data_IF_093766010892
#
_entry.id   IF_093766010892
#
_cell.length_a   1.000
_cell.length_b   1.000
_cell.length_c   1.000
_cell.angle_alpha   90.00
_cell.angle_beta   90.00
_cell.angle_gamma   90.00
#
_symmetry.space_group_name_H-M   'P 1'
#
loop_
_entity.id
_entity.type
_entity.pdbx_description
1 polymer ?
#
# COMPACT_ATOMS: atom_id res chain seq x y z
N UNK A 1 0.83 -20.01 -7.95
CA UNK A 1 0.22 -18.80 -7.99
C UNK A 1 0.63 -17.53 -7.97
N UNK A 2 1.20 -17.15 -9.24
CA UNK A 2 1.75 -16.08 -9.10
C UNK A 2 0.98 -14.42 -8.73
N UNK A 3 0.90 -13.58 -7.92
CA UNK A 3 0.03 -12.56 -7.41
C UNK A 3 0.79 -11.06 -8.25
N UNK A 4 0.23 -10.07 -8.86
CA UNK A 4 0.56 -8.80 -9.17
C UNK A 4 0.90 -8.20 -8.40
N UNK A 5 -0.02 -8.35 -7.13
CA UNK A 5 0.23 -7.13 -5.70
C UNK A 5 1.54 -6.96 -5.39
N UNK A 6 2.36 -8.09 -5.43
CA UNK A 6 3.45 -7.96 -4.59
C UNK A 6 4.73 -7.44 -6.06
N UNK A 7 4.29 -7.79 -7.27
CA UNK A 7 5.20 -6.87 -8.53
C UNK A 7 5.03 -5.52 -8.50
N UNK A 8 3.68 -4.84 -7.76
CA UNK A 8 3.12 -3.63 -7.91
C UNK A 8 4.25 -2.95 -6.87
N UNK A 9 4.35 -3.54 -5.49
CA UNK A 9 4.89 -3.37 -4.28
C UNK A 9 6.82 -3.03 -4.74
N UNK A 10 7.29 -4.40 -5.67
CA UNK A 10 8.25 -4.22 -5.63
C UNK A 10 8.52 -2.92 -6.71
N UNK A 11 7.81 -2.33 -7.62
CA UNK A 11 8.39 -1.66 -8.67
C UNK A 11 8.33 -0.18 -7.72
N UNK A 12 6.99 -0.09 -6.37
CA UNK A 12 7.10 1.20 -6.02
C UNK A 12 8.08 1.50 -5.17
N UNK A 13 8.47 -0.01 -4.34
CA UNK A 13 9.74 0.75 -3.21
C UNK A 13 10.80 0.47 -3.96
N UNK A 14 11.44 -0.56 -4.72
CA UNK A 14 12.52 -0.48 -5.57
C UNK A 14 12.76 -0.35 -6.47
N UNK A 15 11.70 0.15 -7.58
CA UNK A 15 11.72 0.69 -9.03
C UNK A 15 13.15 1.14 -9.21
N UNK A 16 13.72 1.66 -8.76
CA UNK A 16 15.20 2.78 -8.92
C UNK A 16 16.39 2.03 -8.67
N UNK A 17 16.69 0.93 -7.97
CA UNK A 17 17.42 -0.04 -7.37
C UNK A 17 17.52 -1.31 -7.73
N UNK A 18 16.42 -1.28 -8.71
CA UNK A 18 16.16 -2.15 -9.58
C UNK A 18 17.32 -2.44 -10.48
N UNK A 19 17.42 -3.68 -11.09
CA UNK A 19 18.84 -3.67 -11.89
C UNK A 19 18.03 -3.33 -13.64
N UNK A 20 18.67 -2.75 -14.22
CA UNK A 20 17.91 -2.97 -15.36
C UNK A 20 16.89 -3.76 -16.16
N UNK A 21 17.76 -5.05 -16.06
CA UNK A 21 17.37 -6.51 -16.79
C UNK A 21 15.96 -6.87 -15.61
N UNK A 22 16.01 -6.92 -14.36
CA UNK A 22 14.97 -7.44 -13.67
C UNK A 22 13.83 -6.12 -13.25
N UNK A 23 14.28 -5.10 -13.95
CA UNK A 23 13.27 -3.75 -13.83
C UNK A 23 12.87 -3.75 -15.32
N UNK A 24 13.12 -4.30 -16.38
CA UNK A 24 12.63 -4.57 -17.44
C UNK A 24 11.41 -5.52 -17.65
N UNK A 25 11.87 -7.00 -17.02
CA UNK A 25 11.13 -7.77 -16.79
C UNK A 25 10.02 -8.03 -15.88
N UNK A 26 9.98 -7.18 -14.77
CA UNK A 26 8.97 -6.82 -14.41
C UNK A 26 7.87 -5.99 -14.74
N UNK A 27 8.60 -5.09 -15.22
CA UNK A 27 7.40 -4.22 -16.38
C UNK A 27 6.90 -5.14 -17.42
N UNK A 28 7.43 -5.73 -18.51
CA UNK A 28 7.32 -6.57 -19.03
C UNK A 28 5.97 -7.74 -18.62
N UNK A 29 6.17 -8.17 -17.21
CA UNK A 29 4.93 -8.64 -16.62
C UNK A 29 4.03 -7.92 -16.20
N UNK A 30 4.34 -6.64 -15.56
CA UNK A 30 2.90 -5.88 -15.43
C UNK A 30 2.42 -4.93 -16.49
N UNK A 31 3.00 -4.91 -17.77
CA UNK A 31 2.70 -4.03 -18.72
C UNK A 31 0.98 -4.20 -19.00
N UNK A 32 0.18 -3.50 -19.22
CA UNK A 32 -1.00 -3.78 -18.69
C UNK A 32 -1.44 -3.75 -20.07
N UNK A 33 -1.82 -5.39 -20.71
CA UNK A 33 -2.39 -5.79 -21.72
C UNK A 33 -4.12 -5.60 -22.15
N UNK A 34 -4.21 -4.30 -21.76
CA UNK A 34 -6.20 -4.06 -21.87
C UNK A 34 -6.76 -4.17 -20.19
N UNK A 35 -6.44 -3.88 -18.89
CA UNK A 35 -6.81 -4.26 -18.20
C UNK A 35 -7.66 -2.50 -17.76
N UNK A 36 -8.74 -2.31 -17.36
CA UNK A 36 -9.70 -1.57 -17.06
C UNK A 36 -9.48 -1.20 -15.60
N UNK A 37 -9.41 -2.10 -14.66
CA UNK A 37 -9.38 -2.42 -13.57
C UNK A 37 -8.24 -3.36 -13.40
N UNK A 38 -7.50 -3.31 -12.01
CA UNK A 38 -6.16 -5.07 -11.48
C UNK A 38 -7.02 -5.17 -10.64
N UNK A 39 -6.14 -6.79 -10.74
CA UNK A 39 -6.62 -8.00 -9.63
C UNK A 39 -5.27 -8.00 -8.88
N UNK A 40 -5.53 -8.25 -7.23
CA UNK A 40 -4.70 -9.42 -6.40
C UNK A 40 -3.34 -9.96 -7.45
N UNK A 41 -3.99 -11.48 -7.78
CA UNK A 41 -3.17 -12.13 -9.30
C UNK A 41 -3.64 -12.25 -10.58
N UNK A 42 -2.63 -12.38 -11.37
CA UNK A 42 -2.61 -12.58 -12.83
C UNK A 42 -3.84 -13.12 -13.21
N UNK A 43 -4.46 -14.12 -12.61
CA UNK A 43 -5.75 -15.15 -12.64
C UNK A 43 -6.59 -14.46 -11.84
N UNK A 44 -7.50 -13.48 -13.08
CA UNK A 44 -9.18 -12.96 -12.32
C UNK A 44 -9.75 -13.83 -11.82
N UNK A 45 -9.64 -15.05 -11.90
CA UNK A 45 -10.69 -15.73 -11.50
C UNK A 45 -10.84 -16.21 -10.11
N UNK A 46 -9.28 -16.24 -9.42
CA UNK A 46 -8.68 -16.26 -8.45
C UNK A 46 -9.90 -15.52 -7.36
N UNK A 47 -9.47 -14.12 -7.61
CA UNK A 47 -9.47 -13.23 -6.73
C UNK A 47 -10.16 -11.73 -8.41
N UNK A 48 -11.01 -11.62 -8.33
CA UNK A 48 -11.29 -10.51 -9.06
C UNK A 48 -10.61 -8.85 -8.80
N UNK A 49 -10.84 -8.58 -10.09
CA UNK A 49 -9.96 -7.31 -9.84
C UNK A 49 -10.77 -6.34 -8.77
N UNK A 50 -9.85 -5.25 -8.18
CA UNK A 50 -10.44 -4.87 -6.81
C UNK A 50 -9.92 -3.46 -6.81
N UNK A 51 -10.64 -2.51 -5.67
CA UNK A 51 -10.04 -1.31 -5.83
C UNK A 51 -8.52 -1.18 -5.34
N UNK A 52 -8.23 -1.69 -4.43
CA UNK A 52 -6.68 -2.09 -4.06
C UNK A 52 -5.75 -2.04 -5.12
N UNK A 53 -5.80 -3.03 -5.42
CA UNK A 53 -4.95 -3.59 -6.54
C UNK A 53 -4.90 -2.78 -7.47
N UNK A 54 -5.92 -1.79 -7.90
CA UNK A 54 -5.83 -0.99 -9.05
C UNK A 54 -5.48 0.27 -8.69
N UNK A 55 -5.37 1.15 -7.62
CA UNK A 55 -5.37 2.04 -6.92
C UNK A 55 -3.84 2.07 -6.67
N UNK A 56 -2.88 0.79 -6.09
CA UNK A 56 -1.57 0.84 -6.02
C UNK A 56 -0.91 0.24 -7.13
N UNK A 57 -1.38 -0.11 -8.01
CA UNK A 57 -0.82 -0.74 -9.41
C UNK A 57 -0.96 0.64 -10.14
N UNK A 58 -1.74 1.34 -10.70
CA UNK A 58 -1.38 2.36 -11.11
C UNK A 58 -0.92 3.74 -10.89
N UNK A 59 -0.62 3.81 -9.60
CA UNK A 59 0.22 4.20 -8.67
C UNK A 59 1.64 4.15 -9.10
N UNK A 60 2.00 2.87 -8.47
CA UNK A 60 3.34 2.32 -9.46
C UNK A 60 3.98 2.98 -10.33
N UNK A 61 2.86 2.01 -11.79
CA UNK A 61 3.23 2.12 -13.23
C UNK A 61 3.19 4.27 -13.38
N UNK A 62 2.66 4.52 -12.49
CA UNK A 62 2.72 6.26 -13.17
C UNK A 62 4.53 6.88 -12.47
N UNK A 63 4.40 6.35 -11.59
CA UNK A 63 5.72 6.81 -10.36
C UNK A 63 6.89 6.38 -11.21
N UNK A 64 6.78 5.20 -12.09
CA UNK A 64 7.81 4.73 -13.03
C UNK A 64 8.17 4.79 -14.42
N UNK A 65 7.10 5.67 -14.50
CA UNK A 65 7.06 6.46 -15.81
C UNK A 65 6.52 5.67 -17.50
N UNK A 66 5.31 4.58 -16.83
CA UNK A 66 5.07 3.47 -18.01
C UNK A 66 4.01 3.71 -18.67
N UNK A 67 3.13 4.85 -17.61
CA UNK A 67 1.61 5.02 -17.91
C UNK A 67 1.74 6.45 -17.95
N UNK A 68 0.65 7.29 -18.79
CA UNK A 68 0.49 8.60 -18.38
C UNK A 68 -0.38 8.65 -17.84
N UNK A 69 -1.08 10.26 -16.81
CA UNK A 69 -1.92 10.18 -16.82
C UNK A 69 -3.32 10.30 -17.15
N UNK A 70 -3.16 10.73 -18.63
CA UNK A 70 -4.20 10.39 -19.26
C UNK A 70 -4.44 8.65 -19.89
N UNK A 71 -3.16 8.30 -19.62
CA UNK A 71 -4.11 6.58 -19.82
C UNK A 71 -4.62 5.86 -18.37
N UNK A 72 -4.54 6.41 -17.64
CA UNK A 72 -4.61 6.10 -16.57
C UNK A 72 -6.55 6.98 -16.36
N UNK A 73 -6.73 7.90 -16.14
CA UNK A 73 -8.03 8.55 -15.59
C UNK A 73 -9.58 8.04 -15.80
N UNK A 74 -9.60 7.41 -16.89
CA UNK A 74 -10.28 6.55 -16.86
C UNK A 74 -10.87 5.44 -16.19
N UNK A 75 -9.90 4.48 -15.58
CA UNK A 75 -9.86 3.59 -14.74
C UNK A 75 -10.08 4.23 -13.54
N UNK A 76 -9.26 5.68 -13.18
CA UNK A 76 -8.89 5.85 -11.72
C UNK A 76 -10.75 6.44 -11.58
N UNK A 77 -10.94 6.83 -12.52
CA UNK A 77 -12.40 7.05 -12.54
C UNK A 77 -13.43 6.24 -11.90
N UNK A 78 -13.19 5.36 -12.25
CA UNK A 78 -14.13 4.07 -11.86
C UNK A 78 -13.40 3.75 -10.09
N UNK A 79 -12.30 3.97 -9.86
CA UNK A 79 -12.17 3.63 -8.34
C UNK A 79 -12.91 4.79 -7.36
N UNK A 80 -13.12 6.07 -8.07
CA UNK A 80 -13.71 7.16 -7.74
C UNK A 80 -14.70 7.28 -7.41
N UNK A 81 -15.50 6.88 -8.41
CA UNK A 81 -17.18 6.37 -8.31
C UNK A 81 -17.61 5.52 -7.11
N UNK A 82 -16.42 4.55 -7.39
CA UNK A 82 -16.76 3.06 -6.25
C UNK A 82 -17.48 3.51 -4.95
N UNK A 83 -18.10 4.33 -4.68
CA UNK A 83 -18.44 4.88 -3.55
C UNK A 83 -19.95 3.99 -2.44
N UNK A 84 -19.63 3.90 -1.35
CA UNK A 84 -20.81 3.38 -0.76
C UNK A 84 -22.10 4.49 -0.28
N UNK A 85 -23.11 4.56 0.51
CA UNK A 85 -23.81 5.53 0.73
C UNK A 85 -23.76 6.56 1.52
N UNK A 86 -22.21 6.38 2.05
CA UNK A 86 -21.48 7.60 2.59
C UNK A 86 -20.52 8.48 1.82
N UNK A 87 -20.34 7.77 0.69
CA UNK A 87 -19.03 8.53 -0.27
C UNK A 87 -18.00 7.96 -0.17
N UNK A 88 -17.53 7.31 0.42
CA UNK A 88 -16.55 6.21 1.20
C UNK A 88 -16.31 5.09 -0.21
N UNK A 89 -15.06 5.21 -0.28
CA UNK A 89 -14.92 3.99 -1.77
C UNK A 89 -14.90 2.89 -0.96
N UNK A 90 -15.34 2.20 -2.47
CA UNK A 90 -15.96 0.57 -1.58
C UNK A 90 -14.39 0.03 -1.90
N UNK A 91 -14.21 -1.78 -1.39
CA UNK A 91 -12.90 -2.64 -2.24
C UNK A 91 -13.59 -3.00 -2.99
N UNK A 92 -14.77 -3.44 -3.47
CA UNK A 92 -15.28 -4.26 -4.75
C UNK A 92 -15.73 -3.49 -5.56
N UNK A 93 -15.14 -3.92 -6.60
CA UNK A 93 -15.96 -2.89 -7.83
C UNK A 93 -17.57 -3.45 -7.88
N UNK A 94 -18.61 -2.56 -8.22
CA UNK A 94 -20.25 -2.84 -8.78
C UNK A 94 -19.94 -2.98 -10.09
N UNK A 95 -20.66 -4.37 -10.19
CA UNK A 95 -21.91 -4.67 -9.41
C UNK A 95 -21.08 -6.20 -8.39
N UNK A 96 -20.80 -5.56 -7.31
CA UNK A 96 -20.73 -6.83 -5.87
C UNK A 96 -21.52 -7.42 -5.80
N UNK A 97 -21.52 -8.89 -5.01
CA UNK A 97 -22.66 -9.68 -4.85
C UNK A 97 -22.62 -9.21 -3.28
N UNK A 98 -24.12 -9.63 -2.74
CA UNK A 98 -24.93 -9.11 -1.71
C UNK A 98 -23.32 -8.66 -0.59
N UNK A 99 -23.00 -9.87 0.10
CA UNK A 99 -21.90 -10.03 0.42
C UNK A 99 -20.68 -9.43 0.68
N UNK A 100 -20.61 -8.67 -0.52
CA UNK A 100 -19.22 -7.83 -0.95
C UNK A 100 -19.53 -6.09 -0.85
N UNK A 101 -20.91 -6.18 -0.85
CA UNK A 101 -21.62 -4.53 -0.83
C UNK A 101 -21.35 -3.54 0.37
N UNK A 102 -20.82 -2.70 0.14
CA UNK A 102 -20.93 -1.61 1.26
C UNK A 102 -19.42 -2.31 2.27
N UNK A 103 -18.21 -2.71 1.54
CA UNK A 103 -17.26 -2.98 2.50
C UNK A 103 -16.26 -1.78 2.20
N UNK A 104 -15.74 -1.70 3.04
CA UNK A 104 -14.48 -0.41 3.03
C UNK A 104 -13.39 -1.45 4.12
N UNK A 105 -12.09 -0.41 3.82
CA UNK A 105 -10.74 -0.97 4.16
C UNK A 105 -10.04 0.41 4.31
N UNK A 106 -9.59 0.81 5.64
CA UNK A 106 -9.16 2.25 5.50
C UNK A 106 -7.31 2.09 4.64
N UNK A 107 -6.81 0.71 4.87
CA UNK A 107 -5.89 0.93 4.51
C UNK A 107 -5.42 0.78 3.05
N UNK A 108 -6.55 0.33 2.00
CA UNK A 108 -7.27 0.26 0.49
C UNK A 108 -7.63 1.89 0.24
N UNK A 109 -8.05 2.49 1.43
CA UNK A 109 -8.67 3.97 1.47
C UNK A 109 -7.54 4.71 0.80
N UNK A 110 -6.11 4.40 2.04
CA UNK A 110 -4.96 5.37 2.09
C UNK A 110 -4.26 4.81 0.38
N UNK A 111 -4.52 4.20 -0.51
CA UNK A 111 -3.49 4.04 -1.83
C UNK A 111 -5.16 4.60 -2.48
N UNK A 112 -6.00 4.35 -2.73
CA UNK A 112 -7.02 5.48 -3.20
C UNK A 112 -7.10 6.99 -3.49
N UNK A 113 -6.62 7.41 -1.90
CA UNK A 113 -6.30 8.77 -1.63
C UNK A 113 -5.21 9.27 -2.37
N UNK A 114 -3.73 8.14 -2.16
CA UNK A 114 -2.29 8.23 -3.12
C UNK A 114 -2.96 8.33 -4.53
N UNK A 115 -3.46 7.74 -4.85
CA UNK A 115 -3.56 7.44 -6.44
C UNK A 115 -5.10 8.98 -7.09
N UNK A 116 -5.65 9.53 -6.17
CA UNK A 116 -6.36 10.70 -6.82
C UNK A 116 -5.83 11.61 -6.48
N UNK A 117 -4.76 11.94 -5.21
CA UNK A 117 -3.93 12.95 -5.31
C UNK A 117 -2.44 13.35 -6.75
N UNK A 118 -2.08 12.09 -6.79
CA UNK A 118 -0.96 11.74 -7.95
C UNK A 118 -1.94 12.12 -9.10
N UNK A 119 -3.03 12.49 -9.67
CA UNK A 119 -3.78 12.73 -10.69
C UNK A 119 -4.51 14.06 -10.60
N UNK A 120 -4.26 14.67 -9.46
CA UNK A 120 -4.66 15.84 -9.31
C UNK A 120 -6.65 15.78 -8.69
N UNK A 121 -6.59 14.86 -8.39
CA UNK A 121 -8.57 14.71 -8.61
C UNK A 121 -8.54 14.76 -6.72
N UNK A 122 -8.34 14.59 -5.95
CA UNK A 122 -8.58 15.17 -4.43
C UNK A 122 -9.81 15.77 -4.43
N UNK A 123 -10.50 16.07 -5.18
CA UNK A 123 -12.26 16.52 -4.83
C UNK A 123 -13.21 15.24 -4.95
N UNK A 124 -13.10 14.45 -5.78
CA UNK A 124 -13.65 13.49 -6.26
C UNK A 124 -13.55 12.40 -4.62
N UNK A 125 -12.58 12.47 -3.56
CA UNK A 125 -12.06 11.54 -2.63
C UNK A 125 -12.64 12.11 -1.26
N UNK A 126 -12.76 13.40 -1.09
CA UNK A 126 -12.80 13.71 0.14
C UNK A 126 -13.39 13.23 0.90
N UNK A 127 -14.80 12.55 0.99
CA UNK A 127 -15.34 11.73 2.13
C UNK A 127 -14.44 10.46 2.56
N UNK A 128 -13.80 10.36 1.46
CA UNK A 128 -12.78 8.94 1.70
C UNK A 128 -11.51 9.16 2.40
N UNK A 129 -11.13 11.06 2.45
CA UNK A 129 -9.79 11.61 2.99
C UNK A 129 -10.67 11.82 4.59
N UNK A 130 -11.76 12.24 4.54
CA UNK A 130 -12.49 12.29 6.15
C UNK A 130 -12.70 11.01 7.00
N UNK A 131 -12.96 9.78 6.45
CA UNK A 131 -13.05 8.67 6.42
C UNK A 131 -11.60 8.20 7.16
N UNK A 132 -10.46 7.84 6.40
CA UNK A 132 -9.10 7.91 7.00
C UNK A 132 -8.94 9.00 7.69
N UNK A 133 -9.26 9.73 8.14
CA UNK A 133 -8.18 10.81 9.47
C UNK A 133 -9.44 10.67 10.51
N UNK A 134 -10.34 10.05 10.36
CA UNK A 134 -11.15 9.32 11.53
C UNK A 134 -11.08 8.38 12.43
N UNK A 135 -10.31 7.20 11.00
CA UNK A 135 -10.18 6.18 11.52
C UNK A 135 -8.48 6.23 12.03
N UNK A 136 -7.70 6.92 11.84
CA UNK A 136 -6.55 7.20 12.30
C UNK A 136 -6.68 8.08 13.82
N UNK A 137 -7.49 9.04 14.07
CA UNK A 137 -7.75 9.57 15.14
C UNK A 137 -8.77 8.73 16.29
N UNK A 138 -9.40 7.76 15.78
CA UNK A 138 -10.21 7.14 16.71
C UNK A 138 -8.90 5.65 17.44
N UNK A 139 -8.04 5.75 16.47
CA UNK A 139 -7.56 4.63 16.93
C UNK A 139 -7.53 3.27 16.16
N UNK A 140 -9.03 3.31 15.66
CA UNK A 140 -9.20 1.82 15.26
C UNK A 140 -8.16 1.17 14.29
N UNK A 141 -7.27 1.67 13.89
CA UNK A 141 -6.25 1.21 12.75
C UNK A 141 -5.41 0.06 13.88
N UNK A 142 -5.58 -0.22 15.44
CA UNK A 142 -4.61 -0.70 15.93
C UNK A 142 -4.68 -2.26 15.97
N UNK A 143 -6.07 -2.21 15.19
CA UNK A 143 -6.67 -3.77 15.36
C UNK A 143 -6.49 -4.31 13.86
N UNK A 144 -5.71 -3.47 13.07
CA UNK A 144 -6.28 -4.29 11.72
C UNK A 144 -7.30 -3.45 10.66
N UNK A 145 -7.61 -3.93 9.81
CA UNK A 145 -8.60 -4.58 9.02
C UNK A 145 -8.96 -5.78 8.16
N UNK A 146 -10.10 -6.23 7.66
CA UNK A 146 -10.43 -7.55 7.11
C UNK A 146 -9.05 -8.13 6.50
N UNK A 147 -8.60 -7.28 5.51
CA UNK A 147 -7.89 -7.39 4.30
C UNK A 147 -6.32 -7.06 4.94
N UNK A 148 -6.15 -6.26 6.07
CA UNK A 148 -4.90 -5.62 6.42
C UNK A 148 -4.79 -6.17 7.75
N UNK A 149 -4.55 -7.51 8.22
CA UNK A 149 -4.71 -7.47 10.13
C UNK A 149 -3.81 -6.93 10.63
N UNK A 150 -2.54 -6.29 10.56
CA UNK A 150 -1.64 -5.44 10.73
C UNK A 150 -2.00 -4.25 10.89
N UNK A 151 -2.18 -2.90 12.26
CA UNK A 151 -2.37 -1.92 11.93
C UNK A 151 -1.39 -1.30 11.33
N UNK A 152 0.32 -1.71 11.13
CA UNK A 152 1.12 -1.07 10.59
C UNK A 152 1.26 -0.88 9.01
N UNK A 153 0.35 -1.65 8.57
CA UNK A 153 -0.31 -1.76 7.12
C UNK A 153 -0.79 -0.29 7.05
N UNK A 154 -1.74 0.16 7.89
CA UNK A 154 -2.54 1.28 7.77
C UNK A 154 -1.57 2.49 7.67
N UNK A 155 -0.72 2.09 8.98
CA UNK A 155 0.34 3.41 9.18
C UNK A 155 0.94 3.47 7.99
N UNK A 156 1.32 2.52 6.91
CA UNK A 156 2.55 3.08 6.25
C UNK A 156 1.93 3.45 4.84
N UNK A 157 0.47 2.71 4.65
CA UNK A 157 0.04 3.60 3.10
C UNK A 157 -0.82 4.63 3.66
N UNK A 158 -0.83 4.99 4.63
CA UNK A 158 -1.26 6.49 5.07
C UNK A 158 -0.25 7.39 4.90
N UNK A 159 1.10 7.02 5.34
CA UNK A 159 2.54 7.87 5.33
C UNK A 159 2.87 8.01 3.89
N UNK A 160 2.35 7.00 3.16
CA UNK A 160 2.77 7.00 1.56
C UNK A 160 1.79 8.18 0.64
N UNK A 161 0.50 8.42 1.52
CA UNK A 161 -0.77 9.13 0.79
C UNK A 161 0.00 10.73 1.24
N UNK A 162 0.95 10.52 2.96
CA UNK A 162 1.07 11.83 3.34
C UNK A 162 2.16 12.83 3.00
N UNK A 163 2.91 11.79 1.92
CA UNK A 163 3.85 12.66 1.76
C UNK A 163 3.39 13.15 0.18
N UNK A 164 2.58 12.95 -0.17
CA UNK A 164 2.59 13.30 -1.74
C UNK A 164 1.97 15.11 -1.75
N UNK A 165 1.42 15.77 -0.69
CA UNK A 165 1.86 17.66 -0.66
C UNK A 165 1.62 18.11 0.46
N UNK A 166 1.88 19.32 0.49
CA UNK A 166 2.07 19.85 2.32
C UNK A 166 0.66 19.87 2.85
N UNK A 167 -0.48 20.08 2.23
CA UNK A 167 -2.02 20.02 2.69
C UNK A 167 -2.18 18.77 3.42
N UNK A 168 -1.87 17.80 2.92
CA UNK A 168 -2.33 16.29 3.69
C UNK A 168 -0.84 16.29 4.59
N UNK A 169 0.12 16.69 4.64
CA UNK A 169 1.14 16.90 5.60
C UNK A 169 0.73 17.19 6.68
N UNK A 170 0.81 18.34 6.56
CA UNK A 170 -0.20 19.13 7.56
C UNK A 170 -1.44 18.49 8.20
N UNK A 171 -2.24 18.03 7.85
CA UNK A 171 -3.43 17.35 8.42
C UNK A 171 -3.21 15.78 9.05
N UNK A 172 -1.90 15.12 8.82
CA UNK A 172 -2.39 13.98 8.66
C UNK A 172 -0.43 13.45 9.67
N UNK A 173 1.05 13.90 9.26
CA UNK A 173 1.85 13.80 9.62
C UNK A 173 1.86 13.59 10.90
N UNK A 174 1.40 14.22 11.98
CA UNK A 174 1.53 14.59 13.14
C UNK A 174 1.15 13.36 13.84
N UNK A 175 -0.14 13.52 13.71
CA UNK A 175 -1.10 11.91 14.23
C UNK A 175 -0.30 10.26 13.95
N UNK A 176 0.08 10.77 12.34
CA UNK A 176 0.85 9.35 11.95
C UNK A 176 2.10 8.71 12.69
N UNK A 177 2.79 10.03 12.81
CA UNK A 177 4.06 10.18 13.47
C UNK A 177 3.91 9.56 15.16
N UNK A 178 2.49 10.00 15.60
CA UNK A 178 2.66 9.67 17.19
C UNK A 178 2.03 8.59 17.10
N UNK A 179 1.35 7.81 16.17
CA UNK A 179 0.65 6.79 15.77
C UNK A 179 1.91 5.67 15.89
N UNK A 180 2.58 5.96 14.99
CA UNK A 180 4.21 4.91 15.01
C UNK A 180 4.70 5.10 16.33
N UNK A 181 5.19 6.06 17.01
CA UNK A 181 6.24 6.45 18.14
C UNK A 181 5.64 5.67 19.19
N UNK A 182 3.91 5.60 19.30
CA UNK A 182 3.73 4.87 20.64
C UNK A 182 3.12 3.41 20.54
N UNK A 183 3.39 2.62 19.20
CA UNK A 183 3.45 1.20 18.97
C UNK A 183 4.59 0.79 18.26
N UNK A 184 5.82 1.26 18.19
CA UNK A 184 7.15 0.58 17.90
C UNK A 184 7.26 -0.55 18.86
N UNK A 185 7.06 -0.49 20.25
CA UNK A 185 6.74 -1.51 21.09
C UNK A 185 6.32 -2.83 20.70
N UNK A 186 5.21 -2.68 19.95
CA UNK A 186 4.24 -3.89 19.44
C UNK A 186 4.75 -4.29 18.54
N UNK A 187 5.59 -3.75 17.23
CA UNK A 187 6.66 -4.68 16.49
C UNK A 187 6.65 -6.08 16.83
N UNK A 188 6.30 -6.87 16.31
CA UNK A 188 6.95 -8.63 16.04
C UNK A 188 6.91 -9.08 14.99
N UNK A 189 6.52 -8.77 14.07
CA UNK A 189 7.04 -9.39 12.64
C UNK A 189 7.69 -8.48 11.91
N UNK A 190 8.74 -9.46 11.27
CA UNK A 190 9.47 -8.89 10.17
C UNK A 190 8.75 -7.72 9.42
N UNK A 191 7.46 -7.75 9.22
CA UNK A 191 7.06 -6.68 7.97
C UNK A 191 6.37 -5.30 9.31
N UNK A 192 6.34 -5.79 10.19
CA UNK A 192 6.00 -4.55 10.97
C UNK A 192 7.00 -3.79 11.27
N UNK A 193 8.07 -4.32 11.25
CA UNK A 193 9.60 -3.31 11.36
C UNK A 193 9.76 -2.68 10.25
N UNK A 194 9.57 -2.85 8.90
CA UNK A 194 9.94 -2.56 7.60
C UNK A 194 9.00 -1.51 7.26
N UNK A 195 7.21 -1.73 7.42
CA UNK A 195 6.21 -0.81 7.43
C UNK A 195 6.67 0.16 8.13
N UNK A 196 7.27 0.45 9.45
CA UNK A 196 7.77 1.37 10.63
C UNK A 196 8.77 2.25 9.62
N UNK A 197 9.45 1.51 9.32
CA UNK A 197 10.80 2.55 8.94
C UNK A 197 10.50 2.73 7.59
N UNK A 198 9.87 2.63 6.58
CA UNK A 198 9.25 3.03 5.54
C UNK A 198 8.55 4.11 5.61
N UNK A 199 7.85 4.06 6.58
CA UNK A 199 6.52 4.95 6.96
C UNK A 199 6.95 6.50 7.71
N UNK A 200 8.14 6.43 8.66
CA UNK A 200 9.36 7.02 9.16
C UNK A 200 9.74 8.14 8.01
N UNK A 201 10.47 7.22 7.16
CA UNK A 201 10.74 7.53 6.18
C UNK A 201 10.15 8.98 5.13
N UNK A 202 8.73 7.87 4.86
CA UNK A 202 8.04 8.91 4.34
C UNK A 202 7.50 10.50 4.93
N UNK A 203 7.47 9.90 6.44
CA UNK A 203 7.49 11.34 7.14
C UNK A 203 8.57 12.36 7.69
N UNK A 204 9.82 11.58 6.78
CA UNK A 204 10.88 12.62 7.15
C UNK A 204 11.50 12.66 8.62
N UNK A 205 11.30 11.73 9.66
CA UNK A 205 11.50 11.40 10.56
C UNK A 205 13.03 10.35 10.72
N UNK A 206 14.32 10.47 11.03
CA UNK A 206 15.41 9.72 11.38
C UNK A 206 15.17 9.12 13.06
N UNK A 207 14.57 9.64 13.74
CA UNK A 207 15.18 9.02 15.40
C UNK A 207 15.15 7.63 15.47
N UNK A 208 14.53 6.85 14.95
CA UNK A 208 14.34 5.34 14.90
C UNK A 208 15.22 4.55 13.70
N UNK A 209 15.40 4.88 12.67
CA UNK A 209 15.75 4.58 11.59
C UNK A 209 16.79 3.46 11.98
N UNK A 210 18.17 3.92 12.69
CA UNK A 210 19.12 3.05 12.81
C UNK A 210 18.95 1.68 13.95
N UNK A 211 18.02 1.81 14.43
CA UNK A 211 17.53 0.96 15.80
C UNK A 211 16.92 -0.04 14.58
N UNK A 212 15.72 0.57 13.91
CA UNK A 212 14.70 -0.41 13.38
C UNK A 212 15.62 -1.39 12.38
N UNK A 213 16.76 -0.74 11.37
CA UNK A 213 17.33 -1.05 10.45
C UNK A 213 18.40 -2.03 11.59
N UNK A 214 19.33 -2.00 11.76
CA UNK A 214 19.98 -2.91 12.55
C UNK A 214 19.50 -4.78 13.19
N UNK A 215 17.84 -4.48 13.91
CA UNK A 215 16.88 -5.33 14.03
C UNK A 215 16.37 -6.35 12.77
N UNK A 216 16.28 -5.31 11.50
CA UNK A 216 16.07 -5.92 10.07
C UNK A 216 17.32 -6.63 9.72
N UNK A 217 18.66 -5.81 10.02
CA UNK A 217 19.65 -6.40 9.35
C UNK A 217 20.59 -8.49 10.02
N UNK A 218 20.00 -7.89 11.51
CA UNK A 218 19.95 -9.20 12.28
C UNK A 218 19.13 -10.10 12.10
N UNK A 219 17.94 -9.80 10.91
CA UNK A 219 16.62 -11.12 10.33
C UNK A 219 17.30 -11.59 9.16
N UNK A 220 18.49 -11.13 8.49
CA UNK A 220 19.11 -11.35 7.20
C UNK A 220 19.80 -12.98 7.10
N UNK A 221 18.99 -13.75 6.50
CA UNK A 221 19.00 -15.26 6.06
C UNK A 221 20.35 -14.88 5.25
N UNK A 222 21.23 -16.44 5.01
CA UNK A 222 22.54 -16.75 4.57
C UNK A 222 22.39 -16.30 2.66
N UNK A 223 21.11 -16.32 2.22
CA UNK A 223 20.77 -16.22 0.85
C UNK A 223 20.61 -14.71 0.71
N UNK A 224 20.83 -13.70 1.43
CA UNK A 224 20.42 -12.51 1.15
C UNK A 224 18.71 -12.24 1.80
N UNK A 225 18.18 -13.00 1.35
CA UNK A 225 16.57 -12.96 1.54
C UNK A 225 15.95 -12.77 3.64
N UNK A 226 14.68 -12.32 3.39
CA UNK A 226 14.07 -12.19 5.01
C UNK A 226 13.39 -12.79 5.19
N UNK A 227 12.84 -13.50 6.61
CA UNK A 227 11.45 -14.18 6.86
C UNK A 227 10.36 -14.30 6.23
N UNK A 228 10.11 -15.02 5.88
CA UNK A 228 8.64 -14.77 5.71
C UNK A 228 7.43 -14.29 6.78
N UNK A 229 6.74 -13.24 5.81
CA UNK A 229 5.60 -12.46 6.84
C UNK A 229 4.26 -12.85 5.33
N UNK A 230 3.15 -11.82 6.56
CA UNK A 230 2.00 -11.58 5.38
C UNK A 230 1.57 -10.47 5.86
N UNK A 231 1.25 -9.30 4.74
CA UNK A 231 0.59 -8.12 4.84
C UNK A 231 -0.46 -8.31 4.41
N UNK A 232 -1.07 -9.56 3.61
CA UNK A 232 -2.76 -9.56 3.21
C UNK A 232 -3.45 -10.63 4.22
N UNK A 233 -4.76 -10.38 4.03
CA UNK A 233 -5.94 -11.66 4.62
C UNK A 233 -6.99 -11.25 4.10
N UNK A 234 -7.58 -12.49 3.68
CA UNK A 234 -8.98 -12.68 3.04
C UNK A 234 -10.12 -13.19 4.32
N UNK A 235 -11.09 -12.88 3.64
CA UNK A 235 -12.25 -13.27 4.50
C UNK A 235 -12.37 -14.33 5.41
N UNK A 236 -11.83 -15.71 5.14
CA UNK A 236 -11.62 -16.69 5.44
C UNK A 236 -10.40 -16.92 6.14
N UNK A 237 -9.85 -15.65 6.47
CA UNK A 237 -8.56 -15.79 7.76
C UNK A 237 -7.25 -16.15 6.71
N UNK A 238 -7.44 -16.46 5.64
CA UNK A 238 -5.67 -16.81 4.53
C UNK A 238 -5.02 -15.64 4.54
N UNK A 239 -3.98 -15.88 5.31
CA UNK A 239 -2.94 -14.99 4.89
C UNK A 239 -2.02 -15.26 3.84
N UNK A 240 -1.94 -14.00 3.01
CA UNK A 240 -1.12 -13.93 1.93
C UNK A 240 0.38 -12.90 1.99
N UNK A 241 1.23 -13.71 1.60
CA UNK A 241 2.46 -12.95 1.61
C UNK A 241 3.57 -14.28 1.13
N UNK A 242 4.73 -14.05 2.15
CA UNK A 242 5.62 -14.75 1.69
C UNK A 242 6.81 -13.96 1.59
N UNK A 243 8.33 -15.13 1.41
CA UNK A 243 9.46 -14.41 1.89
C UNK A 243 10.17 -13.82 0.71
N UNK A 244 9.11 -13.50 -0.47
CA UNK A 244 9.60 -12.52 -1.52
C UNK A 244 9.15 -11.09 -1.19
N UNK A 245 8.05 -11.03 -1.21
CA UNK A 245 7.11 -9.47 -0.07
C UNK A 245 8.14 -9.55 0.86
N UNK A 246 7.79 -10.21 1.71
CA UNK A 246 9.27 -10.04 3.27
C UNK A 246 10.12 -9.34 2.84
N UNK A 247 11.31 -9.50 1.51
CA UNK A 247 12.33 -9.31 1.17
C UNK A 247 12.23 -7.85 0.53
N UNK A 248 11.37 -7.74 -0.42
CA UNK A 248 10.75 -6.47 -0.65
C UNK A 248 10.54 -5.19 0.12
N UNK A 249 10.00 -5.42 0.87
CA UNK A 249 9.69 -4.74 1.71
C UNK A 249 10.75 -4.35 2.85
N UNK A 250 11.39 -5.01 3.46
CA UNK A 250 12.77 -4.87 3.99
C UNK A 250 14.06 -4.17 3.35
N UNK A 251 14.42 -4.79 2.68
CA UNK A 251 15.27 -4.11 1.38
C UNK A 251 14.73 -2.97 0.81
N UNK A 252 13.28 -2.56 0.73
CA UNK A 252 13.09 -1.00 0.37
C UNK A 252 13.15 -0.42 1.57
N UNK A 253 12.81 -0.91 2.64
CA UNK A 253 12.88 -0.10 3.88
C UNK A 253 14.33 0.18 4.58
N UNK A 254 15.45 -0.07 4.06
CA UNK A 254 16.75 -0.33 4.21
C UNK A 254 17.47 0.40 3.44
N UNK A 255 17.19 0.52 1.83
CA UNK A 255 17.57 1.35 0.96
C UNK A 255 17.18 2.99 1.17
N UNK A 256 15.80 3.08 1.95
CA UNK A 256 15.20 4.37 2.08
C UNK A 256 15.98 4.83 3.58
N UNK A 257 16.56 4.63 4.48
CA UNK A 257 16.84 4.58 5.56
C UNK A 257 18.32 5.06 5.50
N UNK A 258 19.13 4.37 4.25
CA UNK A 258 20.62 4.83 4.01
C UNK A 258 20.80 5.87 3.69
N UNK A 259 19.90 6.96 3.67
CA UNK A 259 20.54 8.76 3.15
C UNK A 259 19.69 9.23 3.82
#
# INVERSE_FOLDING_TARGET
MTDQFTHFLALDLLGNELSYTVRSKLLDYLRPSEFNTLSYFFDPNIFPADVDSTALGYTSLLKAGIITQENVFPSAKKVFENVNDNGVVEVHFKPAIERRQNMVCASMCCNVLRLAYTLRQENQVQKTEDYVFEWLKSGKWKTGTLYYPSGFAFLYFCSTFVKINYRVKKRFATMVRTAIEDSLQNCRFPLDYALVLLALENLGCKKHSQGISKVLLGMQENDGSFPEDAIWGDRYRVLWGGKALSTIFIVGALTAATY
#
